data_IF_241446806866
#
_entry.id   IF_241446806866
#
_cell.length_a   1.000
_cell.length_b   1.000
_cell.length_c   1.000
_cell.angle_alpha   90.00
_cell.angle_beta   90.00
_cell.angle_gamma   90.00
#
_symmetry.space_group_name_H-M   'P 1'
#
loop_
_entity.id
_entity.type
_entity.pdbx_description
1 polymer ?
#
# COMPACT_ATOMS: atom_id res chain seq x y z
N UNK A 1 1.07 -31.43 1.16
CA UNK A 1 1.96 -29.69 0.80
C UNK A 1 0.83 -29.10 1.46
N UNK A 2 1.30 -28.87 2.64
CA UNK A 2 -0.24 -27.48 2.97
C UNK A 2 -0.01 -26.68 2.09
N UNK A 3 -1.21 -25.81 2.16
CA UNK A 3 -1.36 -24.78 0.41
C UNK A 3 -0.34 -23.75 1.18
N UNK A 4 0.33 -23.31 0.55
CA UNK A 4 0.63 -21.95 0.43
C UNK A 4 -0.04 -20.94 0.95
N UNK A 5 0.73 -19.79 1.96
CA UNK A 5 -0.12 -18.87 2.59
C UNK A 5 -1.13 -18.58 2.65
N UNK A 6 -1.51 -17.49 4.13
CA UNK A 6 -3.41 -17.77 4.46
C UNK A 6 -3.48 -16.70 3.72
N UNK A 7 -5.19 -17.18 3.01
CA UNK A 7 -5.63 -15.51 2.37
C UNK A 7 -6.04 -14.78 2.65
N UNK A 8 -5.74 -14.59 4.22
CA UNK A 8 -5.65 -13.25 4.71
C UNK A 8 -4.26 -12.43 3.93
N UNK A 9 -3.09 -13.28 3.88
CA UNK A 9 -1.99 -12.72 3.04
C UNK A 9 -1.98 -12.39 1.87
N UNK A 10 -2.68 -13.51 0.69
CA UNK A 10 -2.94 -12.99 -0.49
C UNK A 10 -3.39 -11.76 -0.52
N UNK A 11 -4.43 -11.56 0.12
CA UNK A 11 -5.76 -10.35 0.04
C UNK A 11 -4.64 -9.16 0.55
N UNK A 12 -4.12 -9.01 1.76
CA UNK A 12 -2.77 -8.46 1.93
C UNK A 12 -1.72 -7.60 1.05
N UNK A 13 -1.50 -8.20 0.37
CA UNK A 13 -0.87 -8.29 -0.79
C UNK A 13 -1.21 -7.72 -1.83
N UNK A 14 -2.10 -7.86 -2.70
CA UNK A 14 -2.92 -7.64 -3.52
C UNK A 14 -3.74 -5.80 -2.79
N UNK A 15 -3.77 -5.51 -1.67
CA UNK A 15 -4.35 -4.21 -1.35
C UNK A 15 -3.01 -3.72 -1.40
N UNK A 16 -2.03 -3.55 -0.81
CA UNK A 16 -0.43 -3.26 -1.14
C UNK A 16 0.12 -2.73 -2.32
N UNK A 17 -0.16 -3.91 -3.37
CA UNK A 17 -0.18 -3.84 -4.92
C UNK A 17 -0.93 -2.37 -5.37
N UNK A 18 -2.31 -2.84 -4.76
CA UNK A 18 -3.16 -1.61 -5.34
C UNK A 18 -2.54 0.04 -4.82
N UNK A 19 -2.22 -0.26 -3.42
CA UNK A 19 -1.90 1.42 -2.79
C UNK A 19 -0.73 1.95 -3.50
N UNK A 20 0.17 0.83 -3.81
CA UNK A 20 1.75 1.27 -4.38
C UNK A 20 1.18 2.44 -5.99
N UNK A 21 0.79 1.08 -6.83
CA UNK A 21 0.23 1.61 -8.07
C UNK A 21 -0.51 3.29 -7.88
N UNK A 22 -1.64 3.18 -6.89
CA UNK A 22 -2.14 4.54 -6.64
C UNK A 22 -1.11 5.44 -6.32
N UNK A 23 -0.20 5.16 -5.14
CA UNK A 23 0.99 6.43 -4.84
C UNK A 23 1.58 6.88 -5.99
N UNK A 24 1.72 5.64 -6.99
CA UNK A 24 2.81 6.75 -7.76
C UNK A 24 1.85 7.29 -9.39
N UNK A 25 0.85 6.88 -9.36
CA UNK A 25 -0.24 7.08 -10.25
C UNK A 25 -0.72 8.53 -9.84
N UNK A 26 -1.32 8.99 -8.99
CA UNK A 26 -1.84 9.95 -8.08
C UNK A 26 -1.15 10.59 -7.04
N UNK A 27 -1.68 11.34 -6.65
CA UNK A 27 -1.13 12.45 -5.27
C UNK A 27 -2.25 12.75 -4.58
N UNK A 28 -2.88 11.37 -4.57
CA UNK A 28 -4.14 11.77 -3.35
C UNK A 28 -3.74 11.60 -2.45
N UNK A 29 -4.78 12.29 -1.34
CA UNK A 29 -4.27 11.69 0.24
C UNK A 29 -4.70 10.39 0.53
N UNK A 30 -3.90 10.06 1.16
CA UNK A 30 -3.54 8.61 1.85
C UNK A 30 -5.14 7.88 2.13
N UNK A 31 -6.01 8.65 3.09
CA UNK A 31 -7.35 8.39 3.07
C UNK A 31 -8.18 8.00 2.00
N UNK A 32 -8.00 8.19 0.56
CA UNK A 32 -8.65 7.84 -0.40
C UNK A 32 -7.68 6.84 -0.80
N UNK A 33 -6.43 6.86 -0.73
CA UNK A 33 -5.67 5.80 -1.24
C UNK A 33 -6.15 4.49 -0.45
N UNK A 34 -6.39 4.46 0.78
CA UNK A 34 -6.76 3.61 1.97
C UNK A 34 -8.16 2.73 1.16
N UNK A 35 -9.01 3.93 0.97
CA UNK A 35 -10.11 3.85 0.80
C UNK A 35 -10.18 2.40 -0.52
N UNK A 36 -9.36 2.95 -1.71
CA UNK A 36 -9.62 2.49 -3.09
C UNK A 36 -8.35 1.21 -2.93
N UNK A 37 -7.94 1.07 -2.19
CA UNK A 37 -7.08 -0.33 -1.72
C UNK A 37 -7.35 -1.21 -0.89
N UNK A 38 -8.46 -0.93 -0.45
CA UNK A 38 -9.34 -1.89 0.28
C UNK A 38 -9.11 -1.93 1.96
N UNK A 39 -8.03 -0.55 2.29
CA UNK A 39 -7.64 -0.53 3.54
C UNK A 39 -8.32 0.58 4.49
N UNK A 40 -9.29 0.34 5.46
CA UNK A 40 -10.60 0.79 5.70
C UNK A 40 -10.28 2.67 6.87
N UNK A 41 -9.06 2.53 6.92
CA UNK A 41 -8.39 3.67 7.54
C UNK A 41 -7.09 3.90 6.77
N UNK A 42 -6.14 4.70 6.57
CA UNK A 42 -4.40 5.03 6.93
C UNK A 42 -3.91 4.45 7.44
N UNK A 43 -4.42 4.36 8.65
CA UNK A 43 -3.44 3.17 9.93
C UNK A 43 -3.03 2.43 9.81
N UNK A 44 -4.09 1.83 9.00
CA UNK A 44 -4.47 -0.07 8.90
C UNK A 44 -3.09 -0.19 7.05
N UNK A 45 -3.39 1.21 6.05
CA UNK A 45 -2.87 0.77 4.93
C UNK A 45 -1.12 1.37 5.65
N UNK A 46 -1.03 2.01 6.45
CA UNK A 46 0.40 2.55 7.05
C UNK A 46 1.44 1.51 7.64
N UNK A 47 0.69 0.47 8.71
CA UNK A 47 0.86 -0.58 9.61
C UNK A 47 1.16 -2.24 8.49
N UNK A 48 0.19 -2.13 7.31
CA UNK A 48 0.46 -2.92 6.40
C UNK A 48 1.47 -2.86 5.61
N UNK A 49 1.76 -1.33 4.99
CA UNK A 49 2.98 -0.98 4.16
C UNK A 49 4.02 -0.99 4.85
N UNK A 50 4.43 -0.81 5.96
CA UNK A 50 5.34 -0.64 6.95
C UNK A 50 5.89 -2.34 7.02
N UNK A 51 4.82 -3.19 7.61
CA UNK A 51 5.06 -4.66 7.37
C UNK A 51 5.91 -5.64 6.32
N UNK A 52 5.21 -4.98 5.51
CA UNK A 52 5.29 -5.52 3.56
C UNK A 52 6.59 -5.24 2.95
N UNK A 53 6.95 -3.30 3.25
CA UNK A 53 8.02 -2.94 2.39
C UNK A 53 8.97 -2.48 3.19
N UNK A 54 8.43 -1.86 4.84
CA UNK A 54 9.67 -1.69 5.24
C UNK A 54 9.92 -0.10 5.53
N UNK A 55 8.64 0.62 5.20
CA UNK A 55 8.62 2.05 4.30
C UNK A 55 7.24 2.62 4.90
N UNK A 56 6.81 4.35 4.89
CA UNK A 56 5.57 4.03 4.90
C UNK A 56 5.09 4.36 3.58
N UNK A 57 3.76 4.74 2.97
CA UNK A 57 3.21 5.08 1.77
C UNK A 57 3.84 6.67 1.86
N UNK A 58 3.72 8.00 2.33
CA UNK A 58 4.12 8.95 2.51
C UNK A 58 6.00 8.83 1.92
N UNK A 59 6.33 8.21 2.53
CA UNK A 59 7.82 8.18 2.13
C UNK A 59 8.24 7.44 0.71
N UNK A 60 7.44 6.43 0.31
CA UNK A 60 7.32 5.72 -0.53
C UNK A 60 7.07 7.13 -1.88
N UNK A 61 5.64 7.38 -1.89
CA UNK A 61 5.07 8.38 -2.47
C UNK A 61 5.97 9.84 -2.76
N UNK A 62 6.74 10.09 -1.61
CA UNK A 62 8.07 11.36 -1.85
C UNK A 62 8.98 10.88 -2.75
N UNK A 63 9.33 9.49 -2.47
CA UNK A 63 10.71 8.74 -3.20
C UNK A 63 10.39 8.94 -4.33
N UNK A 64 9.15 8.34 -4.91
CA UNK A 64 8.84 7.97 -6.32
C UNK A 64 8.02 8.84 -7.27
N UNK A 65 7.52 10.66 -6.66
CA UNK A 65 7.33 11.57 -7.37
C UNK A 65 8.73 12.34 -7.46
N UNK A 66 9.79 12.36 -6.70
CA UNK A 66 10.76 12.93 -7.03
C UNK A 66 11.53 12.55 -8.11
N UNK A 67 11.30 11.28 -8.13
CA UNK A 67 12.25 10.62 -9.82
C UNK A 67 11.26 10.53 -10.64
N UNK A 68 9.94 10.78 -10.91
CA UNK A 68 9.54 11.60 -11.98
C UNK A 68 9.31 13.44 -12.42
N UNK A 69 10.60 13.69 -11.91
CA UNK A 69 10.69 15.01 -12.08
C UNK A 69 12.13 15.08 -12.66
#
# INVERSE_FOLDING_TARGET
MPAGMPPADLVEGARIDAARRLLEDTTNPLKRVAARSGFGNPNGLRRAFQRRLGVTPGDYRTRFQKAAS
#
